data_IF_535530946327
#
_entry.id   IF_535530946327
#
_cell.length_a   1.000
_cell.length_b   1.000
_cell.length_c   1.000
_cell.angle_alpha   90.00
_cell.angle_beta   90.00
_cell.angle_gamma   90.00
#
_symmetry.space_group_name_H-M   'P 1'
#
loop_
_entity.id
_entity.type
_entity.pdbx_description
1 polymer ?
#
# COMPACT_ATOMS: atom_id res chain seq x y z
N UNK A 1 -2.67 11.11 -69.25
CA UNK A 1 -2.25 12.58 -68.15
C UNK A 1 -3.08 12.99 -67.79
N UNK A 2 -3.36 13.11 -66.41
CA UNK A 2 -2.26 12.31 -65.44
C UNK A 2 -3.24 12.70 -64.00
N UNK A 3 -3.22 11.93 -63.01
CA UNK A 3 -3.71 12.11 -61.77
C UNK A 3 -3.14 13.10 -60.87
N UNK A 4 -3.77 13.42 -59.64
CA UNK A 4 -3.02 13.62 -58.21
C UNK A 4 -3.70 15.34 -57.88
N UNK A 5 -3.95 15.45 -56.81
CA UNK A 5 -3.79 15.20 -55.69
C UNK A 5 -4.83 15.64 -54.95
N UNK A 6 -5.49 15.46 -53.63
CA UNK A 6 -5.99 15.59 -52.69
C UNK A 6 -4.69 15.68 -51.48
N UNK A 7 -4.61 16.97 -51.24
CA UNK A 7 -4.09 17.29 -50.21
C UNK A 7 -4.66 17.65 -48.70
N UNK A 8 -4.07 16.60 -48.05
CA UNK A 8 -4.71 15.87 -46.76
C UNK A 8 -4.14 17.63 -45.95
N UNK A 9 -4.32 17.87 -44.92
CA UNK A 9 -4.08 19.14 -44.18
C UNK A 9 -4.46 18.51 -42.83
N UNK A 10 -3.13 17.34 -42.70
CA UNK A 10 -2.85 17.03 -41.77
C UNK A 10 -2.14 17.78 -40.95
N UNK A 11 -2.49 18.71 -40.10
CA UNK A 11 -1.40 19.25 -38.85
C UNK A 11 -0.69 18.06 -38.05
N UNK A 12 0.59 17.60 -37.93
CA UNK A 12 1.27 17.14 -36.91
C UNK A 12 0.76 17.71 -35.54
N UNK A 13 -0.06 16.94 -34.67
CA UNK A 13 0.02 17.12 -32.91
C UNK A 13 1.81 17.93 -32.85
N UNK A 14 1.44 19.22 -32.06
CA UNK A 14 2.25 19.77 -31.75
C UNK A 14 3.08 19.00 -30.63
N UNK A 15 4.25 18.50 -31.03
CA UNK A 15 5.60 17.85 -30.24
C UNK A 15 5.96 18.60 -29.26
N UNK A 16 4.65 19.39 -28.11
CA UNK A 16 5.22 20.11 -27.17
C UNK A 16 6.26 18.46 -26.15
N UNK A 17 6.96 19.28 -26.02
CA UNK A 17 8.30 18.96 -25.49
C UNK A 17 8.11 18.10 -24.05
N UNK A 18 7.84 16.78 -24.03
CA UNK A 18 6.87 16.57 -22.51
C UNK A 18 8.26 17.11 -21.32
N UNK A 19 7.84 17.82 -20.77
CA UNK A 19 9.06 18.06 -19.77
C UNK A 19 8.76 16.84 -18.45
N UNK A 20 9.36 15.79 -18.44
CA UNK A 20 9.17 14.78 -17.36
C UNK A 20 9.21 15.20 -15.87
N UNK A 21 7.81 15.53 -14.77
CA UNK A 21 7.55 15.76 -14.00
C UNK A 21 9.16 15.57 -13.03
N UNK A 22 9.16 16.72 -11.60
CA UNK A 22 10.45 16.53 -10.64
C UNK A 22 10.08 15.32 -10.36
N UNK A 23 8.96 14.65 -9.40
CA UNK A 23 8.97 13.36 -8.57
C UNK A 23 9.44 12.41 -9.81
N UNK A 24 8.83 12.49 -10.64
CA UNK A 24 9.10 11.34 -11.56
C UNK A 24 10.64 11.28 -11.99
N UNK A 25 11.28 11.98 -12.42
CA UNK A 25 12.91 12.53 -12.34
C UNK A 25 13.29 11.43 -11.08
N UNK A 26 13.03 12.13 -9.66
CA UNK A 26 13.41 11.82 -8.29
C UNK A 26 14.03 10.33 -8.32
N UNK A 27 12.89 10.02 -8.46
CA UNK A 27 12.85 8.15 -8.21
C UNK A 27 13.34 7.78 -9.20
N UNK A 28 14.33 8.24 -10.23
CA UNK A 28 14.55 7.65 -11.13
C UNK A 28 13.85 6.88 -12.36
N UNK A 29 12.72 7.12 -12.33
CA UNK A 29 11.77 6.09 -13.17
C UNK A 29 12.43 6.73 -14.79
N UNK A 30 12.59 7.54 -14.98
CA UNK A 30 12.74 7.66 -16.77
C UNK A 30 14.36 6.99 -17.11
N UNK A 31 15.25 6.71 -16.25
CA UNK A 31 16.27 5.68 -16.89
C UNK A 31 15.61 4.43 -16.76
N UNK A 32 14.48 4.01 -16.37
CA UNK A 32 14.10 2.39 -16.61
C UNK A 32 13.18 2.54 -17.92
N UNK A 33 12.56 3.83 -18.61
CA UNK A 33 12.01 3.84 -19.86
C UNK A 33 12.77 4.12 -21.24
N UNK A 34 13.77 4.74 -20.89
CA UNK A 34 14.80 4.58 -21.83
C UNK A 34 15.57 3.09 -21.84
N UNK A 35 15.04 2.23 -21.23
CA UNK A 35 15.48 0.93 -21.28
C UNK A 35 14.21 0.31 -21.62
N UNK A 36 13.25 0.84 -22.01
CA UNK A 36 12.01 -0.50 -22.42
C UNK A 36 11.15 -0.40 -21.50
N UNK A 37 11.00 0.03 -19.75
CA UNK A 37 10.77 -0.63 -19.07
C UNK A 37 9.81 0.44 -18.67
N UNK A 38 8.59 0.55 -19.18
CA UNK A 38 7.22 1.15 -18.52
C UNK A 38 6.10 0.88 -18.06
N UNK A 39 6.38 -0.36 -17.25
CA UNK A 39 5.10 -0.89 -16.34
C UNK A 39 4.11 -1.81 -17.33
N UNK A 40 4.47 -2.61 -18.44
CA UNK A 40 4.12 -3.27 -19.61
C UNK A 40 3.21 -4.55 -19.00
N UNK A 41 2.39 -4.77 -19.28
CA UNK A 41 1.50 -5.82 -18.80
C UNK A 41 1.26 -6.05 -16.95
N UNK A 42 1.31 -4.81 -16.31
CA UNK A 42 0.96 -4.46 -15.09
C UNK A 42 -0.24 -3.39 -14.79
N UNK A 43 -1.01 -4.60 -14.13
CA UNK A 43 -2.00 -3.39 -13.77
C UNK A 43 -2.40 -2.71 -11.83
N UNK A 44 -2.49 -1.72 -11.83
CA UNK A 44 -2.28 -0.94 -10.72
C UNK A 44 -3.71 -0.91 -10.43
N UNK A 45 -4.50 -0.34 -8.96
CA UNK A 45 -5.25 0.10 -9.09
C UNK A 45 -5.02 1.08 -7.73
N UNK A 46 -6.01 1.79 -7.71
CA UNK A 46 -6.68 2.68 -6.36
C UNK A 46 -7.72 2.16 -5.47
N UNK A 47 -7.69 2.32 -4.02
CA UNK A 47 -9.46 2.50 -3.98
C UNK A 47 -9.21 4.37 -3.47
N UNK A 48 -10.17 4.47 -3.71
CA UNK A 48 -10.05 6.39 -3.49
C UNK A 48 -11.72 7.36 -4.28
N UNK A 49 -11.49 7.97 -4.31
CA UNK A 49 -13.16 9.26 -4.65
C UNK A 49 -13.52 9.06 -5.85
N UNK A 50 -12.42 7.76 -6.47
CA UNK A 50 -12.85 7.79 -8.34
C UNK A 50 -11.83 8.13 -9.23
N UNK A 51 -12.11 7.81 -10.27
CA UNK A 51 -11.23 8.43 -11.71
C UNK A 51 -11.59 8.94 -12.83
N UNK A 52 -11.41 10.07 -13.04
CA UNK A 52 -12.25 10.44 -14.44
C UNK A 52 -11.65 10.03 -15.52
N UNK A 53 -12.09 8.87 -16.28
CA UNK A 53 -11.58 7.76 -17.17
C UNK A 53 -11.32 8.60 -18.63
N UNK A 54 -12.09 9.77 -18.52
CA UNK A 54 -12.13 10.57 -20.15
C UNK A 54 -10.90 11.52 -20.29
N UNK A 55 -10.14 11.31 -18.81
CA UNK A 55 -8.81 12.09 -18.78
C UNK A 55 -7.36 11.41 -19.67
N UNK A 56 -7.40 12.62 -20.98
CA UNK A 56 -6.52 12.58 -21.73
C UNK A 56 -5.52 11.53 -21.35
N UNK A 57 -4.68 11.74 -20.05
CA UNK A 57 -3.28 11.46 -19.75
C UNK A 57 -4.33 9.52 -19.00
N UNK A 58 -5.18 9.21 -18.66
CA UNK A 58 -6.12 7.88 -18.27
C UNK A 58 -6.46 6.91 -19.35
N UNK A 59 -7.15 7.48 -20.33
CA UNK A 59 -8.16 7.27 -21.12
C UNK A 59 -7.75 6.03 -22.20
N UNK A 60 -6.31 5.81 -22.36
CA UNK A 60 -5.61 4.78 -23.16
C UNK A 60 -5.67 3.58 -22.34
N UNK A 61 -5.18 4.10 -20.76
CA UNK A 61 -5.08 2.95 -19.95
C UNK A 61 -5.96 2.41 -18.70
N UNK A 62 -6.95 2.37 -19.48
CA UNK A 62 -8.22 1.90 -17.95
C UNK A 62 -8.47 0.66 -18.53
N UNK A 63 -8.62 -0.15 -17.85
CA UNK A 63 -9.02 -1.73 -18.28
C UNK A 63 -10.88 -1.25 -18.37
N UNK A 64 -11.53 -1.96 -19.22
CA UNK A 64 -12.85 -1.86 -19.33
C UNK A 64 -13.67 -2.36 -18.44
N UNK A 65 -12.87 -3.96 -18.55
CA UNK A 65 -13.52 -4.82 -18.30
C UNK A 65 -13.06 -5.32 -16.85
N UNK A 66 -13.70 -5.59 -15.76
CA UNK A 66 -13.06 -5.77 -14.55
C UNK A 66 -12.87 -4.63 -14.02
N UNK A 67 -12.66 -3.27 -14.37
CA UNK A 67 -11.98 -2.23 -14.06
C UNK A 67 -12.89 -1.17 -13.12
N UNK A 68 -13.72 -1.47 -12.65
CA UNK A 68 -14.20 -0.17 -11.91
C UNK A 68 -15.33 -0.81 -10.97
N UNK A 69 -15.90 -0.23 -9.80
CA UNK A 69 -16.47 -0.23 -9.02
C UNK A 69 -16.97 0.74 -8.05
N UNK A 70 -18.52 1.00 -7.90
CA UNK A 70 -18.62 2.06 -7.43
C UNK A 70 -20.10 1.37 -6.43
N UNK A 71 -19.63 1.41 -5.07
CA UNK A 71 -20.27 0.97 -4.07
C UNK A 71 -20.85 1.92 -3.58
N UNK A 72 -21.20 3.65 -4.16
CA UNK A 72 -21.77 4.23 -3.60
C UNK A 72 -23.43 4.66 -4.35
N UNK A 73 -23.23 4.43 -5.34
CA UNK A 73 -24.04 4.77 -6.52
C UNK A 73 -24.06 3.75 -7.72
N UNK A 74 -23.59 3.26 -7.73
CA UNK A 74 -23.32 2.40 -9.03
C UNK A 74 -22.91 2.45 -10.58
N UNK A 75 -22.87 3.54 -10.15
CA UNK A 75 -21.69 3.92 -11.61
C UNK A 75 -21.33 3.05 -12.55
N UNK A 76 -21.69 2.93 -14.01
CA UNK A 76 -21.54 2.06 -14.87
C UNK A 76 -19.96 2.27 -15.34
N UNK A 77 -19.44 4.01 -15.44
CA UNK A 77 -18.27 4.32 -15.47
C UNK A 77 -17.53 5.01 -14.71
N UNK A 78 -16.02 4.98 -14.48
CA UNK A 78 -15.63 5.79 -14.21
C UNK A 78 -15.72 7.12 -13.93
N UNK A 79 -15.73 7.21 -12.47
CA UNK A 79 -16.40 9.05 -12.39
C UNK A 79 -15.13 9.38 -10.92
N UNK A 80 -15.22 10.82 -11.04
CA UNK A 80 -14.48 11.30 -10.22
C UNK A 80 -14.88 13.19 -9.38
N UNK A 81 -15.66 13.16 -8.78
CA UNK A 81 -16.65 15.04 -8.06
C UNK A 81 -15.24 15.14 -6.76
N UNK A 82 -14.54 14.62 -6.89
CA UNK A 82 -13.42 15.43 -5.63
C UNK A 82 -12.10 15.45 -6.42
N UNK A 83 -11.88 14.77 -7.60
CA UNK A 83 -10.49 15.03 -8.26
C UNK A 83 -8.95 14.86 -7.48
N UNK A 84 -9.38 13.91 -6.15
CA UNK A 84 -7.70 13.17 -5.19
C UNK A 84 -7.55 11.32 -6.11
N UNK A 85 -8.65 11.18 -6.79
CA UNK A 85 -8.12 9.95 -6.90
C UNK A 85 -7.95 9.81 -8.27
N UNK A 86 -8.55 10.55 -9.56
CA UNK A 86 -7.96 11.27 -10.78
C UNK A 86 -6.56 11.82 -10.43
N UNK A 87 -5.95 12.55 -9.42
CA UNK A 87 -4.62 13.01 -9.14
C UNK A 87 -3.44 12.15 -9.04
N UNK A 88 -4.10 11.23 -8.36
CA UNK A 88 -3.27 10.21 -7.65
C UNK A 88 -3.35 9.19 -8.61
N UNK A 89 -4.49 8.34 -9.51
CA UNK A 89 -4.23 7.47 -10.65
C UNK A 89 -3.04 8.25 -11.66
N UNK A 90 -3.38 9.08 -12.44
CA UNK A 90 -2.33 10.11 -12.86
C UNK A 90 -0.99 9.82 -12.49
N UNK A 91 -0.28 10.01 -11.19
CA UNK A 91 1.19 9.77 -11.05
C UNK A 91 1.43 8.65 -11.08
N UNK A 92 0.35 7.57 -10.86
CA UNK A 92 0.67 6.21 -11.26
C UNK A 92 1.04 5.79 -12.80
N UNK A 93 -0.01 6.42 -13.72
CA UNK A 93 -0.07 5.88 -15.16
C UNK A 93 -0.12 6.58 -15.98
N UNK A 94 -0.10 8.22 -15.27
CA UNK A 94 -0.28 8.84 -16.49
C UNK A 94 0.37 8.90 -17.54
N UNK A 95 -0.12 9.26 -19.25
CA UNK A 95 0.63 8.74 -20.15
C UNK A 95 0.89 9.98 -20.89
N UNK A 96 0.41 11.23 -20.58
CA UNK A 96 1.01 12.39 -20.69
C UNK A 96 1.44 13.45 -20.03
N UNK A 97 1.99 14.12 -20.26
CA UNK A 97 3.10 15.78 -19.62
C UNK A 97 4.17 14.82 -18.69
N UNK A 98 4.42 14.03 -18.88
CA UNK A 98 5.58 12.94 -18.23
C UNK A 98 5.17 13.25 -16.28
N UNK A 99 3.66 12.98 -16.30
CA UNK A 99 3.28 12.83 -14.92
C UNK A 99 3.28 11.43 -14.02
N UNK A 100 3.16 10.07 -14.93
CA UNK A 100 2.50 8.74 -14.46
C UNK A 100 4.19 7.82 -14.62
N UNK A 101 4.39 7.23 -13.30
CA UNK A 101 5.99 6.41 -13.29
C UNK A 101 5.74 5.83 -14.19
N UNK A 102 4.55 4.67 -14.62
CA UNK A 102 4.50 3.43 -15.09
C UNK A 102 3.58 3.92 -16.24
N UNK A 103 3.75 4.50 -17.30
CA UNK A 103 3.04 5.40 -18.05
C UNK A 103 2.06 3.49 -19.45
N UNK A 104 2.64 2.86 -19.24
CA UNK A 104 2.36 1.49 -19.98
C UNK A 104 1.56 0.67 -18.92
N UNK A 105 1.37 0.73 -17.50
CA UNK A 105 0.31 0.02 -17.01
C UNK A 105 -0.63 0.00 -17.51
N UNK A 106 -1.47 -0.87 -17.13
CA UNK A 106 -3.25 -0.66 -17.31
C UNK A 106 -3.76 -0.26 -15.11
N UNK A 107 -4.79 0.32 -15.37
CA UNK A 107 -5.51 0.51 -14.49
C UNK A 107 -7.05 0.43 -14.10
N UNK A 108 -7.08 -0.20 -12.91
CA UNK A 108 -8.35 0.07 -12.10
C UNK A 108 -8.62 0.60 -11.10
N UNK A 109 -10.23 0.65 -10.68
CA UNK A 109 -10.12 2.28 -10.00
C UNK A 109 -11.73 1.77 -9.16
N UNK A 110 -11.19 1.81 -7.70
CA UNK A 110 -13.04 1.62 -6.88
C UNK A 110 -13.22 2.74 -6.27
N UNK A 111 -14.41 3.28 -6.35
CA UNK A 111 -14.51 4.36 -5.74
C UNK A 111 -15.04 4.31 -4.18
N UNK A 112 -14.70 3.94 -3.38
CA UNK A 112 -13.86 3.48 -1.49
C UNK A 112 -14.18 5.00 -1.13
N UNK A 113 -13.64 5.43 -1.66
CA UNK A 113 -13.90 7.11 -1.00
C UNK A 113 -14.61 8.05 -1.58
N UNK A 114 -15.24 9.20 -0.75
CA UNK A 114 -15.90 10.01 -1.45
C UNK A 114 -14.92 11.64 -0.69
N UNK A 115 -15.92 12.42 -0.01
CA UNK A 115 -15.57 13.59 0.97
C UNK A 115 -14.24 12.66 2.01
N UNK A 116 -15.37 11.59 2.30
CA UNK A 116 -14.21 10.66 3.27
C UNK A 116 -14.26 9.45 3.24
N UNK A 117 -13.66 8.02 3.50
CA UNK A 117 -13.19 7.49 3.18
C UNK A 117 -14.29 6.14 4.45
N UNK A 118 -15.08 5.76 3.81
CA UNK A 118 -16.14 5.00 4.92
C UNK A 118 -15.53 3.72 4.94
N UNK A 119 -15.44 2.66 5.99
CA UNK A 119 -14.65 2.12 6.54
C UNK A 119 -15.10 0.65 5.31
N UNK A 120 -16.92 0.48 5.32
CA UNK A 120 -18.03 -0.56 4.79
C UNK A 120 -17.61 -0.06 3.47
N UNK A 121 -17.60 1.23 3.30
CA UNK A 121 -17.38 1.30 1.11
C UNK A 121 -15.79 0.75 0.62
N UNK A 122 -14.97 1.14 1.96
CA UNK A 122 -13.70 0.70 1.76
C UNK A 122 -13.45 -0.76 1.65
N UNK A 123 -14.20 -1.49 2.22
CA UNK A 123 -14.09 -2.83 2.94
C UNK A 123 -14.54 -3.74 1.61
N UNK A 124 -15.95 -3.32 0.58
CA UNK A 124 -16.73 -3.47 -0.50
C UNK A 124 -15.42 -3.05 -1.54
N UNK A 125 -14.78 -1.96 -1.64
CA UNK A 125 -13.79 -1.69 -2.49
C UNK A 125 -12.83 -2.83 -2.81
N UNK A 126 -12.01 -3.52 -1.49
CA UNK A 126 -10.88 -4.16 -1.23
C UNK A 126 -11.39 -5.54 -1.67
N UNK A 127 -12.35 -6.51 -1.18
CA UNK A 127 -12.94 -7.19 -1.82
C UNK A 127 -13.56 -7.43 -3.24
N UNK A 128 -13.85 -6.43 -4.33
CA UNK A 128 -13.95 -6.68 -5.30
C UNK A 128 -12.27 -6.36 -5.58
N UNK A 129 -11.42 -5.46 -5.38
CA UNK A 129 -9.64 -5.46 -5.78
C UNK A 129 -9.19 -6.93 -5.35
N UNK A 130 -9.73 -7.56 -4.76
CA UNK A 130 -9.14 -8.99 -4.14
C UNK A 130 -9.71 -10.25 -5.59
N UNK A 131 -11.15 -9.93 -6.05
CA UNK A 131 -11.62 -10.59 -7.30
C UNK A 131 -12.58 -9.97 -7.40
N UNK A 132 -12.19 -9.36 -8.76
CA UNK A 132 -12.54 -8.31 -9.27
C UNK A 132 -14.45 -9.46 -10.13
N UNK A 133 -15.42 -8.11 -10.33
CA UNK A 133 -16.62 -8.70 -11.00
C UNK A 133 -16.97 -7.97 -11.65
N UNK A 134 -17.75 -8.39 -12.72
CA UNK A 134 -18.18 -7.91 -13.63
C UNK A 134 -18.98 -6.37 -13.45
N UNK A 135 -19.20 -5.64 -14.63
CA UNK A 135 -19.97 -4.51 -14.40
C UNK A 135 -21.66 -4.21 -13.49
N UNK A 136 -22.15 -5.35 -13.84
CA UNK A 136 -23.59 -5.70 -13.26
C UNK A 136 -23.28 -6.85 -11.67
N UNK A 137 -22.18 -6.99 -11.19
CA UNK A 137 -22.20 -7.31 -9.80
C UNK A 137 -22.29 -9.02 -10.56
N UNK A 138 -22.22 -9.73 -10.94
CA UNK A 138 -22.08 -10.86 -10.99
C UNK A 138 -20.55 -11.62 -12.25
N UNK A 139 -20.65 -12.68 -12.10
CA UNK A 139 -19.44 -13.47 -12.79
C UNK A 139 -18.22 -12.73 -11.67
N UNK A 140 -17.83 -13.02 -10.71
CA UNK A 140 -16.40 -12.83 -10.32
C UNK A 140 -15.08 -13.33 -10.99
N UNK A 141 -14.09 -13.17 -11.31
CA UNK A 141 -12.95 -13.27 -12.01
C UNK A 141 -11.58 -12.94 -11.18
N UNK A 142 -11.28 -13.58 -10.16
CA UNK A 142 -9.78 -13.34 -9.69
C UNK A 142 -8.80 -12.92 -10.09
N UNK A 143 -8.49 -13.60 -11.56
CA UNK A 143 -7.49 -13.61 -12.11
C UNK A 143 -7.35 -12.03 -12.95
N UNK A 144 -8.55 -11.37 -12.67
CA UNK A 144 -8.42 -10.07 -13.13
C UNK A 144 -8.25 -9.20 -11.76
N UNK A 145 -7.45 -9.51 -10.82
CA UNK A 145 -6.55 -8.86 -9.65
C UNK A 145 -5.71 -8.24 -9.99
N UNK A 146 -5.72 -6.75 -9.32
CA UNK A 146 -4.24 -5.77 -10.00
C UNK A 146 -3.23 -6.15 -9.39
N UNK A 147 -2.28 -6.22 -9.40
CA UNK A 147 -0.94 -6.56 -8.56
C UNK A 147 -0.24 -5.47 -7.36
N UNK A 148 -0.54 -4.33 -7.86
CA UNK A 148 -0.57 -3.01 -6.53
C UNK A 148 -2.05 -2.63 -6.66
N UNK A 149 -2.45 -2.34 -5.26
CA UNK A 149 -3.19 -1.40 -4.64
C UNK A 149 -2.71 -0.36 -3.98
N UNK A 150 -2.92 1.08 -4.83
CA UNK A 150 -2.51 2.13 -4.00
C UNK A 150 -4.33 2.52 -2.77
N UNK A 151 -3.27 3.03 -1.45
CA UNK A 151 -4.25 3.85 -0.65
C UNK A 151 -4.25 4.95 -0.01
N UNK A 152 -4.66 5.88 -0.53
CA UNK A 152 -3.99 7.34 -0.45
C UNK A 152 -5.47 8.02 1.11
N UNK A 153 -5.17 7.38 1.98
CA UNK A 153 -6.25 7.55 2.61
C UNK A 153 -5.60 6.85 4.19
N UNK A 154 -6.36 7.43 5.46
CA UNK A 154 -6.18 6.64 6.36
C UNK A 154 -6.78 7.35 7.56
N UNK A 155 -6.28 6.77 8.95
CA UNK A 155 -7.01 7.78 10.51
C UNK A 155 -5.68 7.44 10.96
N UNK A 156 -5.29 8.17 12.28
CA UNK A 156 -4.91 8.02 13.28
C UNK A 156 -5.97 6.86 14.40
N UNK A 157 -5.43 6.01 14.60
CA UNK A 157 -6.39 5.15 15.70
C UNK A 157 -5.77 3.74 15.84
N UNK A 158 -6.07 3.19 16.57
CA UNK A 158 -5.79 1.24 17.20
C UNK A 158 -6.83 0.38 16.77
N UNK A 159 -7.93 1.08 15.99
CA UNK A 159 -8.91 0.03 15.53
C UNK A 159 -8.73 -0.42 14.06
N UNK A 160 -7.75 -1.59 13.82
CA UNK A 160 -7.03 -2.51 12.85
C UNK A 160 -8.20 -3.28 11.94
N UNK A 161 -9.10 -2.40 11.35
CA UNK A 161 -10.42 -3.52 11.20
C UNK A 161 -10.14 -4.02 9.47
N UNK A 162 -8.95 -3.74 8.83
CA UNK A 162 -8.41 -4.10 7.57
C UNK A 162 -7.28 -5.39 7.17
N UNK A 163 -6.63 -5.77 8.87
CA UNK A 163 -5.56 -6.96 8.89
C UNK A 163 -6.21 -8.05 7.80
N UNK A 164 -7.33 -8.38 8.53
CA UNK A 164 -7.41 -9.59 7.64
C UNK A 164 -7.26 -9.89 6.02
N UNK A 165 -8.20 -8.39 5.61
CA UNK A 165 -8.15 -8.35 3.92
C UNK A 165 -7.06 -7.79 3.32
N UNK A 166 -5.72 -6.76 4.07
CA UNK A 166 -4.36 -6.76 3.74
C UNK A 166 -4.17 -8.32 3.08
N UNK A 167 -3.74 -9.25 4.46
CA UNK A 167 -3.41 -10.19 4.69
C UNK A 167 -3.94 -11.32 3.52
N UNK A 168 -5.23 -11.07 3.11
CA UNK A 168 -6.03 -11.67 1.68
C UNK A 168 -5.18 -11.11 0.56
N UNK A 169 -5.49 -10.11 0.37
CA UNK A 169 -4.58 -9.48 -0.46
C UNK A 169 -3.45 -10.23 -0.62
N UNK A 170 -2.13 -9.66 -0.22
CA UNK A 170 -1.03 -10.53 0.12
C UNK A 170 -0.71 -11.88 -0.38
N UNK A 171 -1.73 -12.89 0.56
CA UNK A 171 -2.04 -14.42 0.07
C UNK A 171 -2.36 -14.30 -1.57
N UNK A 172 -2.89 -13.34 -2.28
CA UNK A 172 -3.51 -13.67 -3.65
C UNK A 172 -2.13 -12.86 -4.30
N UNK A 173 -0.89 -12.08 -3.72
CA UNK A 173 0.08 -11.76 -4.56
C UNK A 173 -0.31 -10.15 -5.13
N UNK A 174 -0.89 -9.61 -4.23
CA UNK A 174 -1.33 -8.07 -4.51
C UNK A 174 -0.72 -7.49 -2.73
N UNK A 175 0.05 -6.33 -4.09
CA UNK A 175 0.74 -5.32 -3.29
C UNK A 175 -0.12 -4.53 -2.50
N UNK A 176 0.12 -4.12 -1.03
CA UNK A 176 -0.74 -3.38 -0.82
C UNK A 176 -0.01 -1.85 -0.46
N UNK A 177 -0.38 -0.74 -0.87
CA UNK A 177 0.49 0.71 -0.53
C UNK A 177 -0.07 0.93 0.14
N UNK A 178 0.14 1.89 1.29
CA UNK A 178 -0.51 2.76 1.96
C UNK A 178 -0.10 4.30 1.81
N UNK A 179 -0.52 5.69 2.40
CA UNK A 179 0.12 6.85 2.62
C UNK A 179 0.39 6.63 3.93
N UNK A 180 1.69 7.38 4.39
CA UNK A 180 1.69 7.06 6.31
C UNK A 180 1.22 7.66 6.80
N UNK A 181 0.10 8.99 6.26
CA UNK A 181 -0.56 10.01 6.75
C UNK A 181 -0.12 11.64 6.84
N UNK A 182 -0.94 12.61 7.14
CA UNK A 182 -0.48 13.88 6.87
C UNK A 182 -0.34 14.98 8.83
N UNK A 183 0.16 13.78 10.06
CA UNK A 183 -0.27 14.40 10.93
C UNK A 183 1.26 14.56 11.74
N UNK A 184 2.26 15.15 10.45
CA UNK A 184 4.14 15.17 11.18
C UNK A 184 4.14 16.29 11.97
N UNK A 185 2.94 17.16 12.07
CA UNK A 185 2.98 17.92 13.58
C UNK A 185 2.45 17.66 14.45
N UNK A 186 1.47 16.68 14.83
CA UNK A 186 1.29 16.25 15.90
C UNK A 186 2.58 15.24 16.77
N UNK A 187 3.73 15.02 15.97
CA UNK A 187 4.72 14.19 16.76
C UNK A 187 5.27 13.10 16.22
N UNK A 188 5.95 12.61 16.92
CA UNK A 188 6.12 11.08 16.67
C UNK A 188 4.80 10.22 17.31
N UNK A 189 4.74 9.18 16.12
CA UNK A 189 3.40 8.38 16.76
C UNK A 189 2.51 8.38 16.47
N UNK A 190 2.45 8.75 15.26
CA UNK A 190 0.98 9.76 14.25
C UNK A 190 1.06 9.20 12.79
N UNK A 191 1.46 8.07 12.74
CA UNK A 191 1.47 7.06 11.27
C UNK A 191 -0.47 6.61 11.80
N UNK A 192 -0.68 6.67 9.94
CA UNK A 192 -2.42 6.76 10.36
C UNK A 192 -2.64 4.81 10.11
N UNK A 193 -3.76 4.67 9.93
CA UNK A 193 -3.66 3.04 9.96
C UNK A 193 -5.13 3.38 8.42
N UNK A 194 -4.74 2.45 7.55
CA UNK A 194 -3.96 1.09 7.89
C UNK A 194 -2.11 1.27 7.50
N UNK A 195 -1.84 2.46 7.06
CA UNK A 195 -0.35 2.71 6.95
C UNK A 195 0.29 2.02 8.23
N UNK A 196 0.14 1.96 9.42
CA UNK A 196 0.37 1.79 10.74
C UNK A 196 0.93 0.13 10.74
N UNK A 197 0.10 -0.56 9.51
CA UNK A 197 -0.18 -2.63 9.41
C UNK A 197 1.41 -2.77 9.24
N UNK A 198 1.84 -3.66 9.97
CA UNK A 198 3.48 -3.81 9.25
C UNK A 198 3.27 -5.20 8.22
N UNK A 199 1.84 -5.20 7.58
CA UNK A 199 2.05 -6.28 6.79
C UNK A 199 1.35 -5.15 5.09
N UNK A 200 2.17 -3.59 5.06
CA UNK A 200 1.73 -3.10 4.06
C UNK A 200 3.28 -2.23 3.84
N UNK A 201 3.19 -1.86 2.32
CA UNK A 201 4.39 -0.41 2.52
C UNK A 201 3.24 1.04 2.55
N UNK A 202 3.96 1.08 3.90
CA UNK A 202 3.70 3.00 4.04
C UNK A 202 4.42 3.63 3.55
N UNK A 203 4.22 4.92 2.74
CA UNK A 203 5.19 5.87 2.34
C UNK A 203 4.83 7.21 2.74
N UNK A 204 6.36 7.44 3.42
CA UNK A 204 6.11 9.14 3.99
C UNK A 204 6.66 10.19 2.50
N UNK A 205 6.53 11.39 2.79
CA UNK A 205 6.57 12.20 1.80
C UNK A 205 7.61 13.80 1.91
N UNK A 206 8.27 13.62 0.71
CA UNK A 206 9.46 14.47 0.87
C UNK A 206 8.96 15.19 -0.50
N UNK A 207 9.94 16.46 -0.51
CA UNK A 207 9.81 17.76 -1.82
C UNK A 207 11.18 17.43 -2.44
N UNK A 208 10.66 18.80 -3.15
CA UNK A 208 11.79 18.77 -4.73
C UNK A 208 13.42 19.30 -4.24
N UNK A 209 13.22 19.19 -2.79
CA UNK A 209 14.69 19.59 -2.13
C UNK A 209 14.96 18.25 -1.26
N UNK A 210 14.25 17.19 -1.33
CA UNK A 210 14.82 15.89 -0.85
C UNK A 210 14.81 16.08 1.40
N UNK A 211 13.59 16.94 1.06
CA UNK A 211 13.52 17.81 2.83
C UNK A 211 12.36 16.95 3.05
N UNK A 212 11.98 16.50 4.60
CA UNK A 212 11.02 15.92 4.70
C UNK A 212 9.58 16.69 4.82
N UNK A 213 8.41 16.57 4.23
CA UNK A 213 7.56 17.19 4.53
C UNK A 213 6.96 17.77 5.93
N UNK A 214 6.88 18.58 6.69
CA UNK A 214 6.77 19.00 7.77
C UNK A 214 4.72 18.07 8.06
N UNK A 215 4.13 18.01 7.24
CA UNK A 215 2.66 16.99 7.92
C UNK A 215 3.60 15.75 7.45
N UNK A 216 4.76 15.69 7.07
CA UNK A 216 4.26 13.82 6.68
C UNK A 216 4.66 13.10 7.95
N UNK A 217 3.22 12.08 8.24
CA UNK A 217 3.40 11.29 9.58
C UNK A 217 4.80 10.73 9.47
N UNK A 218 4.93 10.85 11.18
CA UNK A 218 6.51 10.39 11.77
C UNK A 218 5.77 8.53 12.51
N UNK A 219 6.38 7.95 12.63
CA UNK A 219 6.51 6.11 13.47
C UNK A 219 7.07 7.11 14.76
N UNK A 220 7.22 5.82 15.75
CA UNK A 220 7.27 4.41 15.39
C UNK A 220 5.51 4.24 15.26
N UNK A 221 4.97 3.46 14.73
CA UNK A 221 3.39 3.20 14.31
C UNK A 221 2.97 3.14 16.05
N UNK A 222 1.78 3.32 15.75
CA UNK A 222 1.07 3.05 17.20
C UNK A 222 1.00 1.27 17.41
N UNK A 223 1.68 0.23 17.24
CA UNK A 223 1.93 -1.31 17.27
C UNK A 223 3.60 -0.72 17.42
N UNK A 224 4.55 0.06 17.72
CA UNK A 224 5.57 0.50 17.79
C UNK A 224 6.68 -0.52 16.66
N UNK A 225 6.05 -0.26 15.48
CA UNK A 225 6.90 -0.19 14.54
C UNK A 225 7.85 0.38 13.86
N UNK A 226 8.54 0.51 12.84
CA UNK A 226 9.38 1.18 12.02
C UNK A 226 8.09 1.87 10.91
N UNK A 227 7.81 3.18 11.04
CA UNK A 227 7.19 3.86 10.06
C UNK A 227 7.25 5.17 9.66
N UNK A 228 7.14 5.54 8.21
CA UNK A 228 7.13 4.73 6.64
C UNK A 228 7.95 3.98 6.79
N UNK A 229 7.57 3.05 5.78
CA UNK A 229 8.98 2.14 5.92
C UNK A 229 9.69 2.82 4.23
N UNK A 230 9.24 3.51 3.60
CA UNK A 230 10.38 4.60 2.85
C UNK A 230 9.05 5.66 2.42
N UNK A 231 10.20 7.07 1.92
CA UNK A 231 9.57 7.73 1.48
C UNK A 231 9.72 8.04 -0.05
N UNK A 232 8.91 9.16 -0.55
CA UNK A 232 8.91 9.30 -1.90
C UNK A 232 8.37 10.99 -2.30
N UNK A 233 8.57 11.76 -3.39
CA UNK A 233 8.21 12.83 -3.51
C UNK A 233 6.26 13.41 -3.46
N UNK A 234 6.11 13.65 -2.37
CA UNK A 234 4.81 14.26 -2.57
C UNK A 234 4.38 15.52 -1.90
N UNK A 235 5.36 16.49 -2.51
CA UNK A 235 5.19 18.00 -2.08
C UNK A 235 5.05 18.74 -3.69
N UNK A 236 3.78 19.32 -3.62
CA UNK A 236 3.78 20.20 -4.92
C UNK A 236 4.10 19.15 -6.33
N UNK A 237 3.09 17.99 -6.35
CA UNK A 237 2.99 16.91 -7.58
C UNK A 237 2.03 17.58 -8.16
N UNK A 238 2.13 17.47 -9.59
CA UNK A 238 1.38 18.26 -10.86
C UNK A 238 1.00 16.44 -11.43
N UNK A 239 -0.56 16.39 -11.36
CA UNK A 239 -0.69 15.30 -12.08
C UNK A 239 -2.27 15.67 -12.64
N UNK A 240 -3.09 14.51 -13.30
CA UNK A 240 -4.28 14.90 -13.55
C UNK A 240 -5.53 15.58 -12.82
N UNK A 241 -6.03 16.25 -13.29
CA UNK A 241 -7.22 17.27 -12.53
C UNK A 241 -8.83 15.87 -12.87
N UNK A 242 -10.03 16.32 -11.94
CA UNK A 242 -10.81 16.57 -12.62
C UNK A 242 -12.07 17.49 -12.97
N UNK A 243 -11.13 18.66 -13.42
CA UNK A 243 -12.02 19.55 -13.49
C UNK A 243 -12.86 19.63 -15.04
N UNK A 244 -11.63 18.91 -15.82
CA UNK A 244 -12.13 19.10 -17.47
C UNK A 244 -10.85 17.70 -18.07
N UNK A 245 -11.00 17.05 -19.48
CA UNK A 245 -10.11 15.53 -19.75
C UNK A 245 -8.86 16.16 -19.75
N UNK A 246 -8.36 17.52 -19.75
CA UNK A 246 -7.01 17.81 -20.06
C UNK A 246 -6.56 19.26 -18.73
N UNK A 247 -6.98 18.73 -17.97
CA UNK A 247 -7.06 19.70 -16.87
C UNK A 247 -6.06 19.17 -16.17
N UNK A 248 -5.07 19.71 -15.17
CA UNK A 248 -4.21 19.28 -13.95
C UNK A 248 -4.09 20.27 -12.95
N UNK A 249 -3.25 19.41 -11.92
CA UNK A 249 -3.42 20.43 -10.90
C UNK A 249 -2.07 20.04 -9.61
N UNK A 250 -1.91 20.82 -8.90
CA UNK A 250 -0.76 20.70 -8.15
C UNK A 250 -1.30 20.04 -6.73
N UNK A 251 -0.49 19.46 -6.21
CA UNK A 251 -1.22 18.65 -4.85
C UNK A 251 0.01 18.08 -4.01
N UNK A 252 -0.33 17.96 -2.72
CA UNK A 252 0.77 18.15 -1.82
C UNK A 252 0.38 16.98 -0.75
N UNK A 253 0.98 15.70 -0.12
CA UNK A 253 0.24 14.77 0.93
C UNK A 253 1.05 13.65 0.65
N UNK A 254 1.43 13.14 1.88
CA UNK A 254 1.57 11.46 1.46
C UNK A 254 0.92 10.77 0.56
N UNK A 255 -0.16 11.02 0.41
CA UNK A 255 -1.36 11.09 -0.74
C UNK A 255 -0.63 10.45 -2.26
N UNK A 256 0.43 11.94 -2.33
CA UNK A 256 0.97 11.55 -3.79
C UNK A 256 2.10 11.10 -3.66
N UNK A 257 2.62 11.12 -2.50
CA UNK A 257 4.07 9.92 -2.52
C UNK A 257 3.66 8.57 -2.23
N UNK A 258 2.88 7.70 -2.10
CA UNK A 258 1.78 6.52 -2.30
C UNK A 258 1.82 6.32 -3.74
N UNK A 259 1.57 7.14 -4.45
CA UNK A 259 1.31 6.37 -6.27
C UNK A 259 2.42 6.48 -6.92
N UNK A 260 3.69 7.30 -6.09
CA UNK A 260 4.65 6.96 -7.05
C UNK A 260 5.33 5.97 -6.46
N UNK A 261 5.63 4.97 -5.69
CA UNK A 261 5.80 4.06 -4.91
C UNK A 261 4.97 3.13 -5.87
N UNK A 262 3.80 2.84 -5.61
CA UNK A 262 3.07 2.37 -6.29
C UNK A 262 3.25 2.15 -8.03
N UNK A 263 3.08 3.44 -8.75
CA UNK A 263 4.06 3.18 -10.03
C UNK A 263 5.19 2.42 -10.36
N UNK A 264 6.03 2.78 -9.24
CA UNK A 264 7.27 2.24 -9.18
C UNK A 264 7.36 0.42 -9.23
N UNK A 265 6.35 0.14 -7.97
CA UNK A 265 6.38 -1.52 -8.14
C UNK A 265 5.52 -2.20 -9.30
N UNK A 266 5.27 -1.10 -10.06
CA UNK A 266 4.63 -1.85 -11.28
C UNK A 266 5.96 -1.84 -12.45
N UNK A 267 6.46 -0.64 -12.41
CA UNK A 267 7.79 -0.54 -13.19
C UNK A 267 8.80 -2.10 -12.91
N UNK A 268 9.18 -2.12 -11.48
CA UNK A 268 9.67 -3.38 -10.74
C UNK A 268 8.86 -4.76 -11.39
N UNK A 269 7.73 -5.34 -10.85
CA UNK A 269 6.95 -6.18 -11.62
C UNK A 269 7.08 -6.28 -12.93
N UNK A 270 6.73 -5.44 -13.91
CA UNK A 270 7.32 -5.55 -15.63
C UNK A 270 8.23 -6.49 -16.21
N UNK A 271 9.32 -6.49 -15.41
CA UNK A 271 10.46 -6.94 -15.46
C UNK A 271 10.52 -8.44 -14.54
N UNK A 272 9.81 -8.47 -13.50
CA UNK A 272 9.97 -9.34 -12.33
C UNK A 272 8.59 -10.23 -11.94
N UNK A 273 8.06 -10.32 -13.08
CA UNK A 273 6.67 -10.83 -13.04
C UNK A 273 5.86 -11.53 -11.90
N UNK A 274 7.10 -12.73 -10.99
CA UNK A 274 6.67 -13.44 -10.57
C UNK A 274 6.79 -13.15 -8.81
N UNK A 275 7.51 -12.03 -8.78
CA UNK A 275 8.30 -11.22 -7.38
C UNK A 275 7.14 -11.13 -6.77
N UNK A 276 7.34 -11.59 -5.38
CA UNK A 276 6.40 -11.87 -4.37
C UNK A 276 6.31 -10.21 -3.56
N UNK A 277 5.62 -9.99 -2.17
CA UNK A 277 5.50 -9.07 -1.64
C UNK A 277 6.60 -8.50 -1.29
N UNK A 278 7.45 -9.63 -0.41
CA UNK A 278 8.80 -9.71 0.36
C UNK A 278 9.79 -9.34 -0.65
N UNK A 279 9.72 -9.76 -1.82
CA UNK A 279 11.19 -9.67 -2.84
C UNK A 279 11.18 -8.42 -3.38
N UNK A 280 9.68 -7.45 -3.51
CA UNK A 280 9.46 -6.23 -3.92
C UNK A 280 9.66 -5.27 -2.69
N UNK A 281 9.34 -5.72 -1.17
CA UNK A 281 9.91 -4.80 0.08
C UNK A 281 11.23 -4.85 -0.10
N UNK A 282 11.69 -5.72 -0.03
CA UNK A 282 13.34 -6.04 0.24
C UNK A 282 13.90 -5.33 -1.22
N UNK A 283 13.51 -5.36 -2.51
CA UNK A 283 14.32 -4.40 -3.52
C UNK A 283 14.27 -3.15 -3.17
N UNK A 284 12.75 -2.53 -3.40
CA UNK A 284 12.46 -1.00 -2.81
C UNK A 284 13.44 -0.84 -1.20
N UNK A 285 13.58 -1.31 -0.32
CA UNK A 285 13.86 -0.78 1.18
C UNK A 285 15.54 -0.77 1.21
N UNK A 286 16.19 -1.76 0.04
CA UNK A 286 17.76 -1.79 0.08
C UNK A 286 18.39 -1.19 -0.55
N UNK A 287 17.70 -0.40 -1.38
CA UNK A 287 18.04 -0.14 -3.14
C UNK A 287 17.32 1.92 -2.80
N UNK A 288 17.24 2.30 -1.82
CA UNK A 288 16.93 3.51 -1.39
C UNK A 288 17.99 5.07 -1.71
N UNK A 289 17.72 5.95 -1.56
CA UNK A 289 18.59 7.66 -1.12
C UNK A 289 18.29 7.68 -0.21
N UNK A 290 19.17 7.84 0.75
CA UNK A 290 19.90 8.28 2.04
C UNK A 290 20.98 9.46 2.34
N UNK A 291 21.78 9.61 1.13
CA UNK A 291 22.82 10.40 1.39
C UNK A 291 22.43 11.83 0.99
N UNK A 292 21.54 12.43 0.30
CA UNK A 292 20.88 13.37 -0.02
C UNK A 292 19.28 13.81 0.93
N UNK A 293 19.05 13.07 2.17
CA UNK A 293 18.08 13.58 2.47
C UNK A 293 18.34 14.93 3.47
N UNK A 294 17.48 15.85 3.54
CA UNK A 294 17.17 16.90 4.94
C UNK A 294 16.70 16.31 5.91
N UNK A 295 17.56 15.97 6.75
CA UNK A 295 16.69 15.59 8.03
C UNK A 295 16.02 16.46 8.97
N UNK A 296 15.50 16.70 9.67
CA UNK A 296 14.54 18.01 10.76
C UNK A 296 15.37 17.06 11.89
N UNK A 297 15.81 18.42 12.57
CA UNK A 297 16.24 17.99 14.20
C UNK A 297 15.16 17.46 15.05
N UNK A 298 14.89 16.44 14.41
CA UNK A 298 13.82 15.42 15.55
C UNK A 298 14.38 14.17 15.62
N UNK A 299 14.25 13.20 16.85
CA UNK A 299 14.27 11.93 16.94
C UNK A 299 13.25 11.36 17.39
N UNK A 300 12.59 10.25 16.57
CA UNK A 300 11.07 9.46 16.70
C UNK A 300 11.81 8.27 17.05
N UNK A 301 11.23 7.48 18.04
CA UNK A 301 11.53 6.05 18.74
C UNK A 301 13.46 5.71 19.34
N UNK A 302 13.95 6.54 19.67
CA UNK A 302 15.16 6.67 19.76
C UNK A 302 15.82 6.45 19.08
N UNK A 303 15.85 6.97 17.54
CA UNK A 303 16.85 6.62 16.32
C UNK A 303 17.29 8.08 16.07
N UNK A 304 18.22 8.04 15.95
CA UNK A 304 18.76 9.32 15.69
C UNK A 304 18.51 9.96 14.10
N UNK A 305 18.45 11.00 13.70
CA UNK A 305 17.60 10.94 12.23
C UNK A 305 18.85 10.78 10.75
N UNK A 306 19.80 10.90 11.51
CA UNK A 306 21.08 10.27 10.54
C UNK A 306 21.16 8.62 10.28
N UNK A 307 20.79 8.07 10.81
CA UNK A 307 20.37 7.01 10.83
C UNK A 307 19.25 6.09 10.10
N UNK A 308 19.69 5.01 9.53
CA UNK A 308 18.79 4.41 8.27
C UNK A 308 18.67 3.12 8.69
N UNK A 309 17.14 2.35 8.67
CA UNK A 309 15.93 3.11 9.04
C UNK A 309 15.84 4.06 9.82
N UNK A 310 14.79 4.94 10.04
CA UNK A 310 14.34 6.01 11.02
C UNK A 310 12.51 6.17 10.67
N UNK A 311 12.09 6.55 11.10
CA UNK A 311 10.89 6.68 11.70
C UNK A 311 10.82 8.29 11.30
N UNK A 312 11.38 8.82 10.28
CA UNK A 312 11.06 9.92 9.82
C UNK A 312 11.02 9.31 8.15
N UNK A 313 11.78 8.92 7.53
CA UNK A 313 11.87 8.92 5.93
C UNK A 313 11.69 7.07 5.96
N UNK A 314 11.54 6.21 6.68
CA UNK A 314 11.96 4.49 6.92
C UNK A 314 13.24 4.58 6.54
N UNK A 315 13.57 3.53 5.33
CA UNK A 315 14.76 3.21 4.73
C UNK A 315 15.33 4.09 4.10
N UNK A 316 14.45 5.27 3.52
CA UNK A 316 14.97 6.45 2.80
C UNK A 316 13.99 6.90 1.79
N UNK A 317 14.33 7.52 0.76
CA UNK A 317 13.89 7.75 -0.25
C UNK A 317 13.84 7.31 -1.78
N UNK A 318 12.73 6.33 -1.84
CA UNK A 318 12.74 5.21 -3.04
C UNK A 318 13.62 5.88 -4.49
N UNK A 319 14.73 4.92 -4.71
CA UNK A 319 15.18 5.05 -6.06
C UNK A 319 14.68 3.44 -7.42
N UNK A 320 13.80 3.88 -8.32
CA UNK A 320 12.86 2.81 -9.01
C UNK A 320 14.51 2.13 -9.40
N UNK A 321 15.63 2.87 -10.28
CA UNK A 321 16.24 2.34 -10.98
C UNK A 321 17.03 1.29 -10.11
N UNK A 322 17.91 1.90 -9.09
CA UNK A 322 18.66 1.04 -7.97
C UNK A 322 17.93 -0.83 -8.01
N UNK A 323 16.73 -0.41 -7.39
CA UNK A 323 15.49 -1.13 -7.15
C UNK A 323 15.71 -2.11 -8.28
N UNK A 324 15.37 -1.95 -9.73
CA UNK A 324 15.58 -2.73 -10.63
C UNK A 324 16.21 -3.76 -11.18
N UNK A 325 17.80 -2.68 -10.53
CA UNK A 325 19.28 -2.92 -11.41
C UNK A 325 19.91 -4.12 -10.45
N UNK A 326 19.59 -3.21 -9.24
CA UNK A 326 20.19 -4.42 -8.08
C UNK A 326 20.42 -5.93 -8.31
N UNK A 327 21.53 -6.73 -7.52
CA UNK A 327 21.07 -8.37 -7.90
C UNK A 327 19.83 -8.78 -7.04
N UNK A 328 19.60 -10.16 -7.06
CA UNK A 328 18.50 -10.55 -6.21
C UNK A 328 19.07 -10.31 -4.79
N UNK A 329 18.76 -10.22 -4.25
CA UNK A 329 18.84 -9.96 -2.30
C UNK A 329 17.99 -11.01 -1.44
N UNK A 330 18.20 -11.83 -0.89
CA UNK A 330 17.66 -12.23 -0.05
C UNK A 330 16.69 -11.93 0.92
N UNK A 331 15.00 -13.01 0.06
CA UNK A 331 13.69 -11.80 1.06
C UNK A 331 13.72 -11.60 2.43
N UNK A 332 13.42 -9.84 2.85
CA UNK A 332 12.94 -9.48 4.04
C UNK A 332 11.62 -10.25 4.65
N UNK A 333 11.43 -11.50 5.19
CA UNK A 333 9.86 -11.49 5.67
C UNK A 333 9.29 -10.46 6.42
N UNK A 334 8.36 -9.71 5.75
CA UNK A 334 7.25 -8.84 6.16
C UNK A 334 6.32 -8.99 6.88
N UNK A 335 5.49 -10.45 6.76
CA UNK A 335 5.10 -11.19 7.25
C UNK A 335 5.30 -11.64 8.75
N UNK A 336 4.86 -11.08 9.92
CA UNK A 336 4.53 -11.87 11.25
C UNK A 336 3.29 -12.80 10.79
N UNK A 337 2.89 -13.76 10.80
CA UNK A 337 1.74 -14.31 10.73
C UNK A 337 1.00 -14.58 9.77
N UNK A 338 1.17 -16.24 8.97
CA UNK A 338 0.28 -16.65 8.06
C UNK A 338 -1.47 -16.51 8.75
N UNK A 339 -2.25 -16.68 8.15
CA UNK A 339 -3.61 -16.50 8.49
C UNK A 339 -3.75 -17.12 9.65
N UNK A 340 -4.89 -16.07 10.43
CA UNK A 340 -5.08 -16.66 12.06
C UNK A 340 -5.15 -17.99 12.17
N UNK A 341 -3.50 -18.50 12.48
CA UNK A 341 -3.42 -19.79 13.30
C UNK A 341 -4.83 -19.96 14.13
N UNK A 342 -5.21 -18.90 15.25
CA UNK A 342 -5.94 -18.74 16.21
C UNK A 342 -7.33 -18.24 15.79
N UNK A 343 -8.16 -18.55 16.42
CA UNK A 343 -9.54 -17.95 16.82
C UNK A 343 -9.48 -16.74 17.39
N UNK A 344 -10.90 -15.84 17.36
CA UNK A 344 -10.83 -14.57 18.37
C UNK A 344 -10.12 -14.38 19.52
N UNK A 345 -9.74 -13.42 20.13
CA UNK A 345 -9.04 -13.58 21.83
C UNK A 345 -10.33 -13.54 22.63
N UNK A 346 -10.32 -14.43 23.76
CA UNK A 346 -10.98 -14.22 24.68
C UNK A 346 -9.74 -13.25 25.72
N UNK A 347 -10.28 -12.40 25.77
CA UNK A 347 -9.73 -11.39 27.02
C UNK A 347 -10.13 -11.82 28.35
N UNK A 348 -9.43 -11.95 29.38
CA UNK A 348 -9.30 -11.35 30.72
C UNK A 348 -9.90 -13.08 31.05
N UNK A 349 -9.55 -14.07 30.23
CA UNK A 349 -10.27 -15.62 30.43
C UNK A 349 -9.35 -16.42 30.47
N UNK A 350 -8.87 -17.43 31.29
CA UNK A 350 -7.80 -18.48 31.33
C UNK A 350 -8.97 -19.74 30.79
N UNK A 351 -8.48 -20.76 29.87
CA UNK A 351 -9.24 -22.06 29.35
C UNK A 351 -8.48 -22.86 30.17
N UNK A 352 -9.27 -23.78 31.00
CA UNK A 352 -9.26 -24.81 31.63
C UNK A 352 -8.98 -26.20 30.57
N UNK A 353 -7.92 -27.22 31.15
CA UNK A 353 -7.80 -28.03 30.14
C UNK A 353 -6.30 -28.26 30.74
N UNK A 354 -5.78 -29.78 30.18
CA UNK A 354 -4.31 -30.15 30.69
C UNK A 354 -3.25 -28.81 30.12
N UNK A 355 -2.39 -28.82 30.60
CA UNK A 355 -1.06 -27.87 29.94
C UNK A 355 -0.23 -28.62 29.58
N UNK A 356 0.01 -28.60 28.11
CA UNK A 356 1.03 -29.21 26.98
C UNK A 356 2.29 -29.26 27.37
N UNK A 357 2.51 -27.62 27.75
CA UNK A 357 3.88 -26.69 27.78
C UNK A 357 3.42 -25.86 28.03
N UNK A 358 4.39 -24.92 28.61
CA UNK A 358 4.48 -23.71 29.14
C UNK A 358 5.59 -22.89 28.81
N UNK A 359 5.36 -22.13 28.26
CA UNK A 359 6.72 -21.38 27.48
C UNK A 359 6.78 -19.86 27.77
N UNK A 360 8.19 -19.21 27.63
CA UNK A 360 7.52 -17.88 27.92
C UNK A 360 7.51 -17.42 26.47
N UNK A 361 6.78 -16.25 26.11
CA UNK A 361 6.96 -15.81 24.52
C UNK A 361 6.38 -14.07 25.30
N UNK A 362 6.74 -13.33 24.09
CA UNK A 362 6.44 -11.51 24.18
C UNK A 362 4.64 -11.11 24.10
N UNK A 363 4.47 -11.75 23.61
CA UNK A 363 2.49 -11.66 22.99
C UNK A 363 1.62 -12.67 22.91
N UNK A 364 1.02 -12.55 22.93
CA UNK A 364 -0.31 -13.49 22.28
C UNK A 364 -0.24 -14.00 21.47
N UNK A 365 0.07 -13.46 20.65
CA UNK A 365 0.07 -14.02 18.63
C UNK A 365 1.22 -14.64 19.26
N UNK A 366 2.60 -14.69 19.09
CA UNK A 366 3.87 -15.64 19.47
C UNK A 366 3.08 -16.99 20.36
N UNK A 367 2.35 -16.99 21.01
CA UNK A 367 1.83 -18.29 22.04
C UNK A 367 0.95 -18.86 21.12
N UNK A 368 0.13 -18.27 19.92
CA UNK A 368 -0.61 -19.03 19.28
C UNK A 368 0.13 -19.56 18.21
N UNK A 369 1.55 -19.00 17.31
CA UNK A 369 2.28 -19.75 16.95
C UNK A 369 3.11 -21.11 17.64
N UNK A 370 3.31 -20.70 18.87
CA UNK A 370 4.31 -22.25 19.86
C UNK A 370 3.09 -22.86 19.81
N UNK A 371 1.87 -22.41 20.50
CA UNK A 371 0.34 -23.79 19.99
C UNK A 371 0.57 -24.63 18.96
N UNK A 372 0.57 -23.48 17.81
CA UNK A 372 0.26 -24.05 15.91
C UNK A 372 1.35 -25.75 15.60
N UNK A 373 2.12 -24.80 16.01
CA UNK A 373 3.75 -25.78 16.45
C UNK A 373 3.66 -27.04 17.28
N UNK A 374 3.18 -27.26 18.34
CA UNK A 374 3.38 -27.80 19.78
C UNK A 374 2.17 -29.09 19.31
N UNK A 375 2.95 -29.98 19.00
CA UNK A 375 1.73 -31.58 19.09
C UNK A 375 1.21 -31.56 20.15
N UNK A 376 0.06 -31.55 20.00
CA UNK A 376 -1.09 -31.91 20.67
C UNK A 376 -1.56 -30.43 21.22
N UNK A 377 -1.36 -29.70 21.05
CA UNK A 377 -1.58 -28.36 21.21
C UNK A 377 -3.22 -27.92 20.94
N UNK A 378 -3.96 -26.99 21.00
CA UNK A 378 -5.29 -26.90 20.19
C UNK A 378 -5.92 -25.62 20.71
N UNK A 379 -5.20 -25.14 21.95
CA UNK A 379 -5.52 -23.78 22.59
C UNK A 379 -4.48 -23.37 24.19
N UNK A 380 -4.47 -22.14 23.66
CA UNK A 380 -3.41 -21.04 25.06
C UNK A 380 -4.12 -20.46 26.01
N UNK A 381 -3.36 -19.78 27.08
CA UNK A 381 -3.63 -18.68 27.92
C UNK A 381 -2.44 -18.22 27.74
N UNK A 382 -2.19 -16.91 27.34
CA UNK A 382 -1.17 -16.06 27.79
C UNK A 382 -1.82 -15.20 28.79
N UNK A 383 -0.40 -15.14 29.94
CA UNK A 383 -0.04 -14.49 30.99
C UNK A 383 0.74 -13.39 31.40
N UNK A 384 0.75 -12.29 30.97
CA UNK A 384 1.67 -11.18 31.57
C UNK A 384 2.60 -11.05 33.33
N UNK A 385 1.95 -12.01 34.04
CA UNK A 385 2.44 -12.75 35.34
C UNK A 385 3.64 -13.11 34.89
N UNK A 386 4.53 -12.59 35.67
CA UNK A 386 5.81 -13.74 35.91
C UNK A 386 6.58 -14.29 34.47
N UNK A 387 7.20 -13.46 34.00
CA UNK A 387 7.79 -13.46 32.49
C UNK A 387 7.11 -13.51 30.99
N UNK A 388 5.98 -12.92 30.77
CA UNK A 388 5.01 -13.20 29.91
C UNK A 388 4.81 -14.76 29.55
N UNK A 389 3.83 -15.65 30.67
CA UNK A 389 4.01 -16.93 30.02
C UNK A 389 3.12 -17.64 28.78
N UNK A 390 3.08 -18.22 28.11
CA UNK A 390 2.34 -19.10 27.24
C UNK A 390 1.89 -20.16 27.93
N UNK A 391 1.00 -20.95 28.62
CA UNK A 391 -0.06 -22.43 28.97
C UNK A 391 -0.09 -22.46 27.45
N UNK A 392 0.33 -23.56 27.04
CA UNK A 392 -0.59 -24.57 25.84
C UNK A 392 -1.33 -25.48 26.27
N UNK A 393 -2.04 -25.72 25.51
CA UNK A 393 -3.54 -27.04 25.85
C UNK A 393 -3.62 -27.64 25.56
N UNK A 394 -4.24 -28.84 25.48
CA UNK A 394 -5.17 -29.71 25.12
C UNK A 394 -6.26 -29.68 25.89
N UNK A 395 -7.29 -29.50 24.86
CA UNK A 395 -8.91 -29.39 25.13
C UNK A 395 -9.42 -30.39 24.31
N UNK A 396 -10.18 -31.70 24.80
CA UNK A 396 -11.32 -32.01 23.99
C UNK A 396 -12.87 -31.60 24.38
N UNK A 397 -13.41 -31.21 23.56
CA UNK A 397 -15.23 -31.57 23.55
C UNK A 397 -15.26 -29.54 23.89
N UNK A 398 -16.20 -29.25 24.42
CA UNK A 398 -16.65 -27.84 25.01
C UNK A 398 -15.77 -27.41 26.18
N UNK A 399 -15.08 -26.11 26.34
CA UNK A 399 -13.96 -25.90 26.97
C UNK A 399 -14.50 -25.30 27.79
N UNK A 400 -13.89 -24.79 29.50
CA UNK A 400 -14.65 -24.19 30.46
C UNK A 400 -13.73 -23.09 30.73
N UNK A 401 -13.57 -21.72 30.89
CA UNK A 401 -13.42 -20.64 31.06
C UNK A 401 -12.91 -19.99 32.17
N UNK A 402 -12.47 -19.75 32.58
CA UNK A 402 -12.02 -19.26 33.89
C UNK A 402 -11.73 -17.68 33.89
N UNK A 403 -12.27 -16.39 34.95
CA UNK A 403 -12.18 -15.29 34.77
C UNK A 403 -10.61 -15.14 35.35
N UNK A 404 -9.83 -14.63 34.78
CA UNK A 404 -8.54 -13.88 34.97
C UNK A 404 -8.33 -12.84 34.27
N UNK A 405 -8.40 -11.68 35.35
CA UNK A 405 -7.89 -10.42 34.46
C UNK A 405 -6.22 -10.88 33.78
N UNK A 406 -6.06 -9.80 33.29
CA UNK A 406 -4.84 -9.64 32.12
C UNK A 406 -4.84 -11.20 31.47
N UNK A 407 -5.70 -12.04 31.39
CA UNK A 407 -5.16 -13.18 30.45
C UNK A 407 -5.81 -12.84 29.04
N UNK A 408 -5.04 -13.63 28.34
CA UNK A 408 -5.25 -13.35 26.73
C UNK A 408 -5.78 -15.05 26.52
N UNK A 409 -6.48 -15.26 25.80
CA UNK A 409 -6.40 -16.83 25.21
C UNK A 409 -7.41 -17.33 24.17
N UNK A 410 -6.86 -18.16 23.21
CA UNK A 410 -7.38 -18.50 21.99
C UNK A 410 -7.55 -20.22 21.69
N UNK A 411 -7.77 -20.59 20.84
CA UNK A 411 -7.72 -21.61 19.90
C UNK A 411 -7.32 -21.45 18.72
N UNK A 412 -6.37 -23.05 18.26
CA UNK A 412 -6.10 -23.38 16.84
C UNK A 412 -7.37 -23.10 15.88
N UNK A 413 -7.61 -22.25 14.80
CA UNK A 413 -8.11 -22.68 13.75
C UNK A 413 -8.16 -23.83 12.85
#
# INVERSE_FOLDING_TARGET
>A
MALGDTKSDDQPASAVNESIEWGIKKIQAPALWDKGIKGDGIVVANIDTGVRYTHESLISNWRQDYGWFDPYNKTKLPNDSWGHGTHVMGTMVGTTQGIGVAPNAKWIACKGCNYLCQQHMVMQCAEFLLCPHDKDGNNSDCSKAPHVINNSFGWYGTYFWMEDMITAWREAGIIPVFSNGNNGTEGCAYSTYPAASPQVIAVGSTDGSDSLWSDSSLGPSVMNRLKPDISAPGVDIYSASNDNDGSFSWKSGTSMAAPHVSGAIALYLSVNKDATYDEVYTALTNNVETDRLYSPNKTCGGIPNTQYPNNLFGYGRMDIFKAVTAPPSTPRPTMPHSPPKCTKWLDTFEISGSDVKAVSQRTADDCCDECYNTPNCNTFTFTQDNDCTCRLKAVSGVFSQTYKQGAKSSRLK
#
